data_IF_252350181919
#
_entry.id   IF_252350181919
#
_cell.length_a   1.000
_cell.length_b   1.000
_cell.length_c   1.000
_cell.angle_alpha   90.00
_cell.angle_beta   90.00
_cell.angle_gamma   90.00
#
_symmetry.space_group_name_H-M   'P 1'
#
loop_
_entity.id
_entity.type
_entity.pdbx_description
1 polymer ?
#
# COMPACT_ATOMS: atom_id res chain seq x y z
N UNK A 1 -4.81 3.71 8.78
CA UNK A 1 -4.01 1.47 8.44
C UNK A 1 -5.14 1.55 7.45
N UNK A 2 -4.12 0.98 6.41
CA UNK A 2 -5.01 0.59 5.23
C UNK A 2 -6.50 -0.58 5.64
N UNK A 3 -7.15 -0.76 4.71
CA UNK A 3 -8.37 -1.50 4.81
C UNK A 3 -7.88 -2.97 4.58
N UNK A 4 -6.62 -3.03 4.07
CA UNK A 4 -5.98 -4.56 3.77
C UNK A 4 -4.74 -5.01 4.86
N UNK A 5 -4.62 -3.74 5.78
CA UNK A 5 -3.40 -3.96 6.96
C UNK A 5 -4.74 -4.66 7.63
N UNK A 6 -5.91 -4.14 7.85
CA UNK A 6 -6.93 -4.27 9.06
C UNK A 6 -7.29 -5.81 8.72
N UNK A 7 -7.44 -6.40 7.55
CA UNK A 7 -7.72 -8.07 7.19
C UNK A 7 -6.61 -8.58 7.49
N UNK A 8 -5.43 -8.06 6.75
CA UNK A 8 -4.13 -9.20 7.39
C UNK A 8 -3.68 -8.79 9.26
N UNK A 9 -4.23 -8.16 9.67
CA UNK A 9 -3.89 -8.48 10.97
C UNK A 9 -4.73 -8.39 11.26
N UNK A 10 -6.34 -8.87 11.54
CA UNK A 10 -7.62 -9.70 11.98
C UNK A 10 -6.45 -11.46 11.78
N UNK A 11 -6.12 -11.70 10.56
CA UNK A 11 -5.79 -12.92 9.81
C UNK A 11 -4.56 -13.41 10.75
N UNK A 12 -3.17 -12.23 10.76
CA UNK A 12 -2.40 -12.69 11.57
C UNK A 12 -2.31 -13.09 13.09
N UNK A 13 -3.26 -12.04 13.58
CA UNK A 13 -3.41 -12.33 14.88
C UNK A 13 -3.78 -13.64 15.63
N UNK A 14 -4.63 -14.31 14.55
CA UNK A 14 -5.47 -15.70 14.83
C UNK A 14 -4.17 -17.08 14.12
N UNK A 15 -3.45 -16.57 13.53
CA UNK A 15 -2.69 -17.33 13.26
C UNK A 15 -0.91 -17.45 14.60
N UNK A 16 -1.12 -15.76 15.12
CA UNK A 16 -0.13 -15.97 16.11
C UNK A 16 -0.72 -16.87 17.60
N UNK A 17 -2.19 -16.60 17.57
CA UNK A 17 -2.60 -17.29 18.62
C UNK A 17 -2.46 -18.73 19.04
N UNK A 18 -2.84 -19.67 17.72
CA UNK A 18 -2.37 -20.80 17.75
C UNK A 18 -0.95 -21.34 17.36
N UNK A 19 -0.30 -20.32 16.95
CA UNK A 19 1.16 -20.77 16.86
C UNK A 19 1.74 -20.30 18.67
N UNK A 20 1.37 -19.67 19.03
CA UNK A 20 2.36 -19.42 20.05
C UNK A 20 1.54 -20.49 21.70
N UNK A 21 0.09 -21.10 21.32
CA UNK A 21 -0.48 -22.02 21.84
C UNK A 21 0.40 -23.51 21.54
N UNK A 22 0.80 -23.72 20.03
CA UNK A 22 1.49 -24.78 19.71
C UNK A 22 2.46 -24.93 20.05
N UNK A 23 3.38 -23.85 20.17
CA UNK A 23 4.66 -23.46 21.07
C UNK A 23 5.06 -23.71 22.12
N UNK A 24 4.09 -23.01 22.89
CA UNK A 24 3.96 -23.63 24.99
C UNK A 24 3.96 -24.68 24.88
N UNK A 25 2.92 -25.47 23.70
CA UNK A 25 2.68 -26.91 24.51
C UNK A 25 4.13 -27.56 23.74
N UNK A 26 4.39 -27.58 22.61
CA UNK A 26 5.71 -28.17 22.39
C UNK A 26 7.09 -28.04 22.97
N UNK A 27 7.45 -26.91 23.11
CA UNK A 27 8.67 -26.20 23.83
C UNK A 27 8.22 -26.97 25.31
N UNK A 28 7.19 -26.56 26.20
CA UNK A 28 6.84 -27.12 27.27
C UNK A 28 7.38 -28.50 27.50
N UNK A 29 6.63 -29.22 26.35
CA UNK A 29 7.15 -30.76 26.57
C UNK A 29 8.27 -31.14 26.24
N UNK A 30 9.14 -30.40 25.56
CA UNK A 30 10.45 -30.77 25.56
C UNK A 30 11.05 -30.32 27.00
N UNK A 31 11.04 -28.72 27.24
CA UNK A 31 11.78 -28.75 28.30
C UNK A 31 11.52 -29.71 29.59
N UNK A 32 10.30 -29.97 30.03
CA UNK A 32 9.91 -30.82 30.72
C UNK A 32 10.65 -32.26 30.71
N UNK A 33 10.83 -32.71 29.39
CA UNK A 33 11.67 -34.06 29.05
C UNK A 33 12.65 -34.09 29.11
N UNK A 34 13.60 -32.94 28.77
CA UNK A 34 14.91 -32.44 29.16
C UNK A 34 14.99 -32.86 30.80
N UNK A 35 13.63 -31.68 31.21
CA UNK A 35 14.49 -31.41 32.84
C UNK A 35 13.95 -33.43 33.83
N UNK A 36 13.55 -33.87 33.16
CA UNK A 36 13.00 -35.32 33.72
C UNK A 36 13.88 -36.15 33.01
N UNK A 37 14.33 -36.01 32.17
CA UNK A 37 15.05 -37.41 31.74
C UNK A 37 17.09 -36.81 31.65
N UNK A 38 17.32 -35.78 32.39
CA UNK A 38 18.10 -35.44 32.11
C UNK A 38 19.51 -36.40 33.09
N UNK A 39 21.04 -36.68 32.70
CA UNK A 39 21.51 -37.56 33.31
C UNK A 39 22.22 -37.18 34.75
N UNK A 40 21.78 -38.13 35.47
CA UNK A 40 22.30 -38.05 36.73
C UNK A 40 20.76 -38.35 37.78
N UNK A 41 19.48 -38.09 37.47
CA UNK A 41 18.23 -38.84 38.02
C UNK A 41 18.00 -40.36 38.43
N UNK A 42 18.11 -40.63 39.55
CA UNK A 42 18.15 -41.89 39.88
C UNK A 42 17.00 -42.80 38.98
N UNK A 43 16.86 -44.09 39.45
CA UNK A 43 15.96 -44.54 38.49
C UNK A 43 14.33 -44.98 39.10
N UNK A 44 14.85 -44.27 40.80
CA UNK A 44 13.47 -44.43 41.25
C UNK A 44 12.98 -42.75 41.31
N UNK A 45 13.27 -42.14 41.37
CA UNK A 45 12.59 -40.58 40.83
C UNK A 45 11.86 -40.66 39.34
N UNK A 46 12.72 -41.51 38.35
CA UNK A 46 12.18 -41.98 37.29
C UNK A 46 10.32 -42.67 37.05
N UNK A 47 10.55 -43.59 37.80
CA UNK A 47 9.34 -44.31 37.87
C UNK A 47 8.06 -43.53 38.91
N UNK A 48 8.41 -42.19 39.56
CA UNK A 48 7.28 -41.86 39.99
C UNK A 48 6.42 -41.13 39.31
N UNK A 49 6.63 -40.50 38.62
CA UNK A 49 5.50 -39.51 37.78
C UNK A 49 4.75 -40.07 36.41
N UNK A 50 5.84 -40.84 35.60
CA UNK A 50 5.67 -41.68 34.31
C UNK A 50 5.89 -42.79 34.18
N UNK A 51 6.08 -43.61 34.61
CA UNK A 51 5.95 -45.17 34.79
C UNK A 51 7.10 -45.76 33.52
N UNK A 52 7.63 -44.48 33.10
CA UNK A 52 8.89 -44.74 31.73
C UNK A 52 10.60 -44.91 32.32
N UNK A 53 10.35 -46.01 32.27
CA UNK A 53 12.26 -45.89 32.62
C UNK A 53 13.03 -45.36 31.66
N UNK A 54 14.33 -44.30 31.61
CA UNK A 54 15.15 -43.76 30.55
C UNK A 54 15.64 -45.02 30.17
N UNK A 55 15.67 -45.18 28.72
CA UNK A 55 16.70 -45.90 27.80
C UNK A 55 15.70 -46.93 27.31
N UNK A 56 14.37 -46.90 27.74
CA UNK A 56 12.95 -47.94 27.15
C UNK A 56 12.29 -47.44 25.87
N UNK A 57 12.20 -47.92 25.04
CA UNK A 57 11.56 -47.51 23.71
C UNK A 57 10.09 -47.41 24.31
N UNK A 58 9.07 -46.40 24.18
CA UNK A 58 7.83 -45.92 24.32
C UNK A 58 6.71 -46.82 24.37
N UNK A 59 7.33 -47.93 22.98
CA UNK A 59 6.10 -48.88 22.57
C UNK A 59 6.39 -49.77 23.59
N UNK A 60 7.64 -50.21 24.49
CA UNK A 60 7.57 -51.11 25.21
C UNK A 60 7.49 -50.96 26.50
N UNK A 61 6.82 -50.11 27.25
CA UNK A 61 6.11 -49.98 28.21
C UNK A 61 4.99 -49.26 28.51
N UNK A 62 4.11 -49.08 27.64
CA UNK A 62 2.84 -48.34 27.54
C UNK A 62 1.54 -49.68 26.97
N UNK A 63 0.51 -48.80 27.26
CA UNK A 63 -0.76 -50.01 26.90
C UNK A 63 -1.10 -49.92 24.99
N UNK A 64 -1.19 -50.76 24.83
CA UNK A 64 -1.47 -50.73 22.93
C UNK A 64 -2.44 -49.86 22.85
N UNK A 65 -3.52 -49.51 23.42
CA UNK A 65 -4.67 -48.62 23.30
C UNK A 65 -4.58 -47.57 23.41
N UNK A 66 -3.61 -47.22 24.80
CA UNK A 66 -3.17 -45.75 25.17
C UNK A 66 -2.08 -45.06 23.81
N UNK A 67 -1.33 -45.85 23.46
CA UNK A 67 -0.28 -45.56 22.42
C UNK A 67 -1.11 -45.44 20.88
N UNK A 68 -1.91 -46.05 20.74
CA UNK A 68 -3.17 -46.08 19.40
C UNK A 68 -4.02 -44.59 19.67
N UNK A 69 -4.34 -44.50 20.63
CA UNK A 69 -5.05 -43.48 20.75
C UNK A 69 -4.71 -41.77 20.96
N UNK A 70 -3.19 -41.76 21.12
CA UNK A 70 -2.08 -41.12 21.33
C UNK A 70 -1.42 -40.59 19.76
N UNK A 71 -1.84 -42.07 19.18
CA UNK A 71 -1.33 -41.85 17.68
C UNK A 71 -2.12 -41.01 16.53
N UNK A 72 -3.56 -41.43 16.89
CA UNK A 72 -4.44 -40.97 16.19
C UNK A 72 -4.62 -39.38 16.43
N UNK A 73 -4.54 -38.79 17.90
CA UNK A 73 -4.95 -37.69 17.92
C UNK A 73 -3.53 -36.85 17.82
N UNK A 74 -2.45 -37.13 17.25
CA UNK A 74 -1.62 -36.63 16.84
C UNK A 74 -1.35 -36.15 15.70
N UNK A 75 -2.07 -36.80 14.64
CA UNK A 75 -3.03 -37.36 13.07
C UNK A 75 -3.90 -36.07 13.11
N UNK A 76 -4.96 -36.34 13.87
CA UNK A 76 -6.18 -35.70 13.44
C UNK A 76 -6.65 -34.22 14.15
N UNK A 77 -5.86 -33.94 15.12
CA UNK A 77 -5.75 -32.91 15.70
C UNK A 77 -4.83 -31.53 14.92
N UNK A 78 -3.78 -31.73 14.84
CA UNK A 78 -3.16 -30.98 13.84
C UNK A 78 -3.69 -30.85 12.38
N UNK A 79 -4.15 -31.79 11.54
CA UNK A 79 -4.82 -31.93 10.60
C UNK A 79 -6.33 -30.81 10.50
N UNK A 80 -7.17 -30.81 12.10
CA UNK A 80 -8.10 -30.16 11.98
C UNK A 80 -7.48 -28.56 12.14
N UNK A 81 -6.52 -28.44 12.55
CA UNK A 81 -6.10 -27.19 12.87
C UNK A 81 -5.71 -26.46 11.71
N UNK A 82 -4.88 -27.60 11.05
CA UNK A 82 -4.25 -27.10 9.32
C UNK A 82 -5.18 -26.38 8.19
N UNK A 83 -6.36 -27.29 8.56
CA UNK A 83 -7.73 -27.53 7.78
C UNK A 83 -8.25 -26.28 7.87
N UNK A 84 -8.83 -25.90 9.18
CA UNK A 84 -9.51 -24.65 9.70
C UNK A 84 -8.47 -23.08 9.37
N UNK A 85 -7.05 -23.39 9.84
CA UNK A 85 -6.41 -22.12 9.45
C UNK A 85 -6.34 -21.70 7.66
N UNK A 86 -6.33 -23.05 6.95
CA UNK A 86 -6.20 -22.61 5.66
C UNK A 86 -7.62 -22.73 4.96
N UNK A 87 -8.44 -22.63 6.18
CA UNK A 87 -10.11 -22.33 5.67
C UNK A 87 -10.42 -20.76 5.78
N UNK A 88 -9.56 -20.30 6.62
CA UNK A 88 -9.23 -18.50 6.89
C UNK A 88 -8.40 -18.28 6.24
N UNK A 89 -7.29 -18.72 5.99
CA UNK A 89 -6.33 -17.74 5.13
C UNK A 89 -7.64 -17.54 3.52
N UNK A 90 -8.09 -18.64 2.84
CA UNK A 90 -8.23 -18.73 1.47
C UNK A 90 -9.82 -18.02 1.62
N UNK A 91 -10.36 -18.06 2.90
CA UNK A 91 -11.22 -16.62 2.97
C UNK A 91 -10.91 -15.28 2.87
N UNK A 92 -9.76 -14.72 3.59
CA UNK A 92 -9.04 -13.58 3.81
C UNK A 92 -8.51 -13.19 2.57
N UNK A 93 -8.07 -14.46 1.39
CA UNK A 93 -7.58 -14.38 0.12
C UNK A 93 -8.66 -13.96 -0.47
N UNK A 94 -9.71 -14.64 -0.96
CA UNK A 94 -10.83 -14.00 -1.57
C UNK A 94 -11.40 -12.64 -1.23
N UNK A 95 -11.50 -12.16 0.09
CA UNK A 95 -11.93 -10.71 -0.10
C UNK A 95 -10.72 -10.05 -0.04
N UNK A 96 -9.22 -9.86 -0.21
CA UNK A 96 -9.03 -9.54 -0.69
C UNK A 96 -8.77 -9.42 -2.34
N UNK A 97 -8.73 -10.61 -3.12
CA UNK A 97 -8.40 -10.72 -4.38
C UNK A 97 -9.47 -10.18 -4.96
N UNK A 98 -11.18 -10.77 -4.46
CA UNK A 98 -12.14 -10.45 -5.10
C UNK A 98 -13.05 -9.22 -4.98
N UNK A 99 -12.05 -8.28 -4.27
CA UNK A 99 -12.92 -6.97 -4.44
C UNK A 99 -12.20 -5.85 -5.45
N UNK A 100 -12.12 -5.70 -6.07
CA UNK A 100 -11.30 -4.92 -7.22
C UNK A 100 -13.07 -3.82 -7.43
N UNK A 101 -12.33 -2.86 -7.38
CA UNK A 101 -13.68 -1.77 -6.97
C UNK A 101 -13.77 -1.73 -8.83
N UNK A 102 -15.06 -1.45 -8.62
CA UNK A 102 -15.99 -1.42 -10.60
C UNK A 102 -15.37 -0.12 -10.65
N UNK A 103 -15.24 -0.15 -11.91
CA UNK A 103 -14.82 0.92 -12.65
C UNK A 103 -15.27 2.29 -12.69
N UNK A 104 -16.44 2.43 -12.38
CA UNK A 104 -16.95 3.88 -11.76
C UNK A 104 -16.34 4.23 -10.80
N UNK A 105 -15.82 3.42 -9.37
CA UNK A 105 -15.22 3.94 -8.38
C UNK A 105 -13.62 3.37 -8.34
N UNK A 106 -12.92 3.44 -9.62
CA UNK A 106 -11.45 3.46 -9.50
C UNK A 106 -10.45 4.63 -9.49
N UNK A 107 -9.64 4.84 -9.75
CA UNK A 107 -8.73 5.12 -10.14
C UNK A 107 -7.47 4.41 -10.85
N UNK A 108 -7.01 4.35 -11.84
CA UNK A 108 -6.69 3.80 -12.93
C UNK A 108 -5.01 4.46 -12.62
N UNK A 109 -4.31 3.81 -13.07
CA UNK A 109 -2.61 4.35 -13.42
C UNK A 109 -2.05 3.11 -13.95
N UNK A 110 -1.34 2.94 -14.73
CA UNK A 110 0.07 2.07 -15.60
C UNK A 110 1.04 2.53 -15.05
N UNK A 111 1.36 1.31 -14.53
CA UNK A 111 3.08 1.47 -13.74
C UNK A 111 3.74 0.56 -14.67
N UNK A 112 5.11 1.28 -15.42
CA UNK A 112 5.75 0.29 -15.87
C UNK A 112 7.33 0.11 -15.11
N UNK A 113 7.51 -0.86 -15.08
CA UNK A 113 9.13 -0.87 -14.34
C UNK A 113 10.06 -1.38 -15.65
N UNK A 114 11.08 -0.41 -15.38
CA UNK A 114 12.23 -0.23 -15.72
C UNK A 114 13.59 -0.51 -15.40
N UNK A 115 14.49 -1.05 -16.04
CA UNK A 115 15.89 -1.24 -15.04
C UNK A 115 16.51 0.29 -14.65
N UNK A 116 16.66 0.87 -13.75
CA UNK A 116 15.88 0.49 -12.47
C UNK A 116 14.94 1.63 -11.88
N UNK A 117 14.11 1.96 -12.55
CA UNK A 117 13.11 3.38 -12.10
C UNK A 117 11.81 2.69 -12.54
N UNK A 118 10.73 3.49 -11.76
CA UNK A 118 9.33 3.49 -12.08
C UNK A 118 8.77 4.39 -12.95
N UNK A 119 8.02 4.29 -13.97
CA UNK A 119 7.04 5.16 -14.38
C UNK A 119 5.85 4.75 -14.25
N UNK A 120 5.10 6.37 -14.19
CA UNK A 120 3.81 5.91 -13.72
C UNK A 120 3.11 6.83 -14.86
N UNK A 121 2.15 6.35 -15.17
CA UNK A 121 1.32 6.79 -16.34
C UNK A 121 0.09 7.30 -16.26
N UNK A 122 -1.04 8.55 -15.59
CA UNK A 122 -2.00 8.15 -15.21
C UNK A 122 -3.24 8.08 -16.10
N UNK A 123 -4.02 7.53 -16.01
CA UNK A 123 -5.43 7.01 -16.87
C UNK A 123 -6.57 7.89 -16.45
N UNK A 124 -6.73 8.48 -15.36
CA UNK A 124 -7.99 9.25 -14.76
C UNK A 124 -6.95 10.80 -14.55
N UNK A 125 -7.61 11.46 -14.21
CA UNK A 125 -7.40 13.17 -14.26
C UNK A 125 -7.04 12.73 -12.60
N UNK A 126 -6.32 13.72 -11.67
CA UNK A 126 -6.26 13.60 -10.42
C UNK A 126 -6.24 15.41 -9.98
N UNK A 127 -7.25 16.38 -9.62
CA UNK A 127 -7.22 17.56 -9.12
C UNK A 127 -7.01 17.34 -7.58
N UNK A 128 -6.03 18.00 -7.05
CA UNK A 128 -5.67 18.06 -5.42
C UNK A 128 -5.55 19.35 -4.87
N UNK A 129 -5.72 19.89 -3.65
CA UNK A 129 -5.57 21.30 -2.87
C UNK A 129 -5.19 20.86 -1.36
N UNK A 130 -3.91 21.38 -0.90
CA UNK A 130 -3.12 21.21 0.14
C UNK A 130 -3.28 22.17 0.93
N UNK A 131 -3.73 22.37 1.98
CA UNK A 131 -3.91 24.25 3.05
C UNK A 131 -2.92 23.84 4.31
N UNK A 132 -1.85 23.93 4.18
CA UNK A 132 -0.60 24.06 5.08
C UNK A 132 -1.35 25.21 6.24
N UNK A 133 -2.80 25.62 6.01
CA UNK A 133 -2.25 27.08 7.26
C UNK A 133 -4.24 27.25 7.44
N UNK A 134 -4.68 26.07 6.99
CA UNK A 134 -6.53 26.92 7.37
C UNK A 134 -6.84 28.23 6.84
N UNK A 135 -6.80 28.03 5.87
CA UNK A 135 -6.98 29.35 4.72
C UNK A 135 -7.87 29.39 3.83
N UNK A 136 -8.75 29.98 3.35
CA UNK A 136 -9.38 30.13 2.00
C UNK A 136 -8.62 30.51 0.91
N UNK A 137 -8.11 30.15 0.40
CA UNK A 137 -7.10 30.30 -0.96
C UNK A 137 -8.42 29.92 -1.91
N UNK A 138 -8.37 30.38 -2.44
CA UNK A 138 -9.48 30.14 -4.30
C UNK A 138 -8.34 30.09 -5.33
N UNK A 139 -8.18 29.15 -6.21
CA UNK A 139 -7.57 29.23 -7.28
C UNK A 139 -8.69 29.02 -8.54
N UNK A 140 -9.19 30.03 -9.21
CA UNK A 140 -9.75 30.17 -10.31
C UNK A 140 -8.96 29.66 -11.70
N UNK A 141 -8.86 29.00 -12.35
CA UNK A 141 -8.43 28.56 -13.60
C UNK A 141 -9.91 29.11 -14.61
N UNK A 142 -9.00 29.94 -15.51
CA UNK A 142 -10.03 30.63 -16.82
C UNK A 142 -9.52 30.08 -17.79
N UNK A 143 -10.09 30.38 -19.44
CA UNK A 143 -9.33 30.29 -20.20
C UNK A 143 -7.68 30.82 -20.50
N UNK A 144 -7.86 32.11 -20.30
CA UNK A 144 -6.55 32.61 -20.52
C UNK A 144 -5.76 33.24 -19.51
N UNK A 145 -6.80 33.17 -18.15
CA UNK A 145 -6.15 33.46 -17.03
C UNK A 145 -6.33 32.23 -15.56
N UNK A 146 -4.78 32.43 -14.75
CA UNK A 146 -5.27 32.33 -13.23
C UNK A 146 -5.91 33.20 -12.25
N UNK A 147 -6.53 33.28 -11.65
CA UNK A 147 -6.57 33.87 -10.58
C UNK A 147 -6.13 33.27 -9.26
N UNK A 148 -5.76 33.83 -8.25
CA UNK A 148 -5.25 33.38 -6.99
C UNK A 148 -5.80 34.41 -6.21
N UNK A 149 -6.47 34.26 -5.29
CA UNK A 149 -7.09 34.95 -4.45
C UNK A 149 -6.99 33.87 -2.46
N UNK A 150 -5.56 34.75 -2.18
CA UNK A 150 -5.74 34.49 -0.59
C UNK A 150 -5.77 35.30 0.51
N UNK A 151 -7.45 34.21 0.79
CA UNK A 151 -7.88 35.80 1.74
C UNK A 151 -7.23 35.34 3.27
N UNK A 152 -6.72 36.72 4.12
CA UNK A 152 -6.84 36.82 5.39
C UNK A 152 -4.91 36.56 5.61
N UNK A 153 -4.06 36.14 4.86
CA UNK A 153 -3.02 35.72 4.62
C UNK A 153 -2.45 37.05 4.08
N UNK A 154 -1.00 37.50 4.60
CA UNK A 154 0.36 37.97 3.59
C UNK A 154 0.73 37.09 2.39
N UNK A 155 0.18 36.69 1.72
CA UNK A 155 0.83 35.51 0.67
C UNK A 155 1.49 36.70 -0.27
N UNK A 156 3.25 36.10 0.20
CA UNK A 156 4.37 37.36 -0.56
C UNK A 156 4.46 37.09 -2.35
N UNK A 157 4.26 35.14 -2.38
CA UNK A 157 4.76 35.08 -3.83
C UNK A 157 4.05 33.40 -4.16
N UNK A 158 3.31 33.64 -5.72
CA UNK A 158 2.63 32.76 -5.99
C UNK A 158 4.28 31.96 -7.16
N UNK A 159 4.24 30.59 -7.22
CA UNK A 159 5.05 29.83 -8.01
C UNK A 159 3.72 29.22 -8.81
N UNK A 160 3.78 29.61 -10.06
CA UNK A 160 2.72 28.83 -11.16
C UNK A 160 4.15 27.76 -11.98
N UNK A 161 3.54 26.82 -11.91
CA UNK A 161 4.10 25.58 -13.26
C UNK A 161 3.13 25.05 -13.70
N UNK A 162 3.81 25.06 -14.79
CA UNK A 162 3.05 24.48 -15.86
C UNK A 162 3.87 23.49 -16.77
N UNK A 163 4.11 22.47 -17.02
CA UNK A 163 4.38 20.99 -17.83
C UNK A 163 6.20 21.17 -16.89
N UNK A 164 6.59 21.47 -16.15
CA UNK A 164 7.90 22.08 -15.41
C UNK A 164 8.36 23.15 -15.61
N UNK A 165 7.80 24.28 -16.40
CA UNK A 165 7.54 25.56 -16.84
C UNK A 165 7.71 26.48 -15.66
N UNK A 166 8.22 27.09 -14.49
CA UNK A 166 7.97 27.79 -13.34
C UNK A 166 7.87 29.21 -13.86
N UNK A 167 6.87 29.81 -13.11
CA UNK A 167 7.06 31.29 -13.31
C UNK A 167 6.72 31.51 -11.60
N UNK A 168 7.46 32.94 -11.33
CA UNK A 168 6.99 33.19 -9.87
C UNK A 168 6.21 34.99 -10.16
N UNK A 169 5.55 34.82 -9.10
CA UNK A 169 4.33 36.15 -9.03
C UNK A 169 4.07 36.48 -7.43
N UNK A 170 4.58 37.86 -7.61
CA UNK A 170 4.75 38.48 -5.99
C UNK A 170 3.07 38.90 -5.87
N UNK A 171 2.38 38.77 -4.64
CA UNK A 171 1.08 39.36 -4.33
C UNK A 171 1.40 41.15 -3.74
N UNK A 172 2.75 41.46 -4.03
CA UNK A 172 2.49 42.64 -3.62
C UNK A 172 1.74 43.83 -2.36
N UNK A 173 1.51 42.51 -1.66
CA UNK A 173 0.45 43.26 -0.11
C UNK A 173 -0.55 43.34 -0.73
N UNK A 174 -0.70 42.29 -1.81
CA UNK A 174 -2.46 42.52 -2.05
C UNK A 174 -2.64 40.93 -1.94
N UNK A 175 -4.25 40.59 -1.06
CA UNK A 175 -4.90 38.97 -1.40
C UNK A 175 -5.23 38.37 -2.64
N UNK A 176 -4.72 39.28 -3.65
CA UNK A 176 -5.74 38.57 -5.01
C UNK A 176 -4.24 39.17 -5.82
N UNK A 177 -4.04 38.03 -7.06
CA UNK A 177 -3.51 38.19 -7.96
C UNK A 177 -3.62 37.95 -9.19
N UNK A 178 -3.79 38.32 -10.65
CA UNK A 178 -4.10 37.31 -11.71
C UNK A 178 -2.61 36.95 -12.76
N UNK A 179 -2.53 35.99 -12.89
CA UNK A 179 -1.40 35.24 -14.00
C UNK A 179 -2.06 35.70 -15.12
N UNK A 180 -1.36 36.46 -15.67
CA UNK A 180 -1.67 36.30 -17.73
C UNK A 180 -1.01 35.74 -18.40
N UNK A 181 -1.11 35.37 -19.65
CA UNK A 181 -0.70 34.02 -19.97
C UNK A 181 -0.50 33.05 -20.09
N UNK A 182 -1.45 32.59 -19.11
CA UNK A 182 -1.59 31.47 -18.22
C UNK A 182 -2.76 30.75 -19.32
N UNK A 183 -2.07 30.07 -20.27
CA UNK A 183 -3.63 28.62 -20.71
C UNK A 183 -3.80 27.79 -20.54
N UNK A 184 -4.78 27.43 -20.01
CA UNK A 184 -5.60 26.17 -18.98
C UNK A 184 -5.78 25.63 -20.30
N UNK A 185 -5.21 24.49 -20.43
CA UNK A 185 -5.27 22.97 -21.46
C UNK A 185 -5.39 22.06 -21.08
N UNK A 186 -6.42 21.47 -21.02
CA UNK A 186 -6.84 20.20 -20.05
C UNK A 186 -6.05 18.87 -20.21
N UNK A 187 -4.65 18.81 -21.04
CA UNK A 187 -3.54 17.93 -20.97
C UNK A 187 -2.50 18.30 -20.62
N UNK A 188 -2.42 19.27 -19.82
CA UNK A 188 -1.16 20.04 -19.24
C UNK A 188 -1.42 19.47 -17.49
N UNK A 189 -0.24 19.40 -17.13
CA UNK A 189 0.09 19.37 -15.81
C UNK A 189 0.43 20.65 -14.82
N UNK A 190 -0.67 21.10 -14.43
CA UNK A 190 -0.64 22.51 -13.76
C UNK A 190 -0.24 22.10 -12.20
N UNK A 191 0.51 23.33 -11.46
CA UNK A 191 0.93 23.26 -9.99
C UNK A 191 0.94 24.66 -9.93
N UNK A 192 0.04 24.98 -8.83
CA UNK A 192 0.20 26.50 -8.10
C UNK A 192 0.69 25.86 -6.46
N UNK A 193 1.49 26.82 -6.20
CA UNK A 193 2.26 26.69 -4.48
C UNK A 193 2.17 28.61 -4.30
N UNK A 194 1.83 29.07 -3.18
CA UNK A 194 1.68 30.11 -2.50
C UNK A 194 2.41 29.54 -1.58
N UNK A 195 3.32 30.76 -1.33
CA UNK A 195 4.40 31.11 -0.19
C UNK A 195 3.87 31.99 0.76
N UNK A 196 4.65 31.72 1.65
CA UNK A 196 4.99 33.17 2.67
C UNK A 196 5.86 34.34 2.65
N UNK A 197 6.14 35.60 2.83
CA UNK A 197 7.51 35.94 3.18
C UNK A 197 8.61 35.36 4.07
N UNK A 198 8.71 34.05 4.56
CA UNK A 198 10.05 33.30 5.28
C UNK A 198 9.66 31.83 3.86
N UNK A 199 9.18 32.28 2.92
CA UNK A 199 9.32 30.78 1.68
C UNK A 199 8.74 29.74 2.72
N UNK A 200 7.41 29.96 3.25
CA UNK A 200 7.00 28.92 3.72
C UNK A 200 5.75 28.45 2.75
N UNK A 201 5.22 26.96 2.29
CA UNK A 201 4.08 27.04 1.73
C UNK A 201 2.80 27.04 2.38
N UNK A 202 2.42 27.63 2.01
CA UNK A 202 0.90 28.33 2.55
C UNK A 202 0.13 27.50 2.00
N UNK A 203 -0.27 27.00 0.90
CA UNK A 203 -1.28 26.55 0.25
C UNK A 203 -0.52 25.72 -1.46
N UNK A 204 -1.17 25.01 -1.68
CA UNK A 204 -0.77 23.87 -2.97
C UNK A 204 -1.81 24.01 -3.75
N UNK A 205 -2.00 23.62 -4.83
CA UNK A 205 -3.28 23.33 -5.78
C UNK A 205 -2.34 22.33 -6.93
N UNK A 206 -2.80 21.67 -7.50
CA UNK A 206 -2.09 21.02 -8.52
C UNK A 206 -3.25 20.38 -9.83
N UNK A 207 -3.22 19.86 -10.63
CA UNK A 207 -4.11 18.83 -11.68
C UNK A 207 -3.02 18.27 -12.30
N UNK A 208 -3.29 17.16 -12.61
CA UNK A 208 -2.71 16.05 -13.20
C UNK A 208 -3.38 15.47 -14.30
N UNK A 209 -3.30 15.77 -15.59
CA UNK A 209 -3.90 15.29 -16.58
C UNK A 209 -4.11 13.66 -17.02
N UNK A 210 -5.17 13.41 -18.05
CA UNK A 210 -4.36 11.86 -18.40
C UNK A 210 -3.52 11.91 -19.35
N UNK A 211 -2.54 10.72 -19.44
CA UNK A 211 -1.66 10.85 -19.65
C UNK A 211 0.04 11.83 -19.50
N UNK A 212 -0.19 11.68 -18.33
CA UNK A 212 0.17 12.51 -17.48
C UNK A 212 1.52 11.39 -17.23
N UNK A 213 2.72 11.73 -17.04
CA UNK A 213 3.90 10.42 -16.75
C UNK A 213 5.25 10.86 -15.56
N UNK A 214 4.77 10.34 -14.50
CA UNK A 214 5.89 10.29 -13.22
C UNK A 214 6.75 9.61 -13.52
N UNK A 215 7.74 10.09 -13.16
CA UNK A 215 9.29 8.78 -13.15
C UNK A 215 10.06 9.17 -11.63
N UNK A 216 9.90 8.31 -10.76
CA UNK A 216 11.30 8.30 -10.16
C UNK A 216 12.47 8.01 -10.40
N UNK A 217 13.26 8.38 -9.45
CA UNK A 217 12.71 8.90 -8.23
C UNK A 217 13.02 10.63 -7.91
N UNK A 218 12.73 11.05 -9.07
CA UNK A 218 12.52 12.70 -9.05
C UNK A 218 11.33 13.40 -9.11
N UNK A 219 10.06 12.79 -9.16
CA UNK A 219 8.86 12.75 -8.41
C UNK A 219 8.02 11.67 -7.72
N UNK A 220 7.57 12.14 -6.87
CA UNK A 220 6.53 11.29 -6.29
C UNK A 220 5.44 10.53 -6.97
N UNK A 221 4.81 9.69 -6.72
CA UNK A 221 3.10 9.19 -7.44
C UNK A 221 2.37 9.84 -6.05
N UNK A 222 1.64 10.68 -7.09
CA UNK A 222 0.08 11.23 -6.31
C UNK A 222 -0.78 10.46 -6.33
N UNK A 223 -1.52 9.94 -5.43
CA UNK A 223 -2.87 9.12 -5.95
C UNK A 223 -3.22 9.65 -4.70
N UNK A 224 -5.24 9.43 -4.93
CA UNK A 224 -6.18 10.06 -4.05
C UNK A 224 -6.30 8.90 -2.85
N UNK A 225 -6.80 9.32 -1.79
CA UNK A 225 -7.70 8.75 -0.84
C UNK A 225 -8.66 8.17 -1.28
N UNK A 226 -8.97 6.58 -1.12
CA UNK A 226 -10.24 5.61 -0.88
C UNK A 226 -11.15 6.51 0.15
N UNK A 227 -12.43 6.40 -0.06
CA UNK A 227 -13.70 7.10 1.10
C UNK A 227 -13.80 5.17 1.91
N UNK A 228 -13.45 5.53 3.07
CA UNK A 228 -13.64 4.72 4.16
C UNK A 228 -15.15 4.85 4.34
N UNK A 229 -16.27 3.82 3.91
CA UNK A 229 -17.53 3.83 4.54
C UNK A 229 -17.51 3.20 5.91
N UNK A 230 -17.46 4.74 6.58
CA UNK A 230 -17.69 4.48 8.73
C UNK A 230 -18.58 4.08 9.14
N UNK A 231 -19.43 3.56 7.98
CA UNK A 231 -21.10 2.99 8.61
C UNK A 231 -21.11 1.10 8.60
N UNK A 232 -20.03 0.61 7.94
CA UNK A 232 -20.00 -0.23 7.98
C UNK A 232 -19.21 -1.58 8.42
N UNK A 233 -20.08 -2.68 8.77
CA UNK A 233 -19.40 -3.62 9.62
C UNK A 233 -17.65 -3.77 9.67
N UNK A 234 -16.92 -4.30 10.70
CA UNK A 234 -15.25 -4.73 10.05
C UNK A 234 -14.74 -5.01 9.47
N UNK A 235 -15.74 -5.85 8.17
CA UNK A 235 -15.68 -6.91 6.97
C UNK A 235 -15.91 -6.15 5.96
N UNK A 236 -16.18 -5.34 5.73
CA UNK A 236 -16.39 -4.54 4.29
C UNK A 236 -15.25 -3.66 3.77
N UNK A 237 -14.69 -4.28 2.66
CA UNK A 237 -13.99 -3.52 2.25
C UNK A 237 -14.18 -1.98 1.54
N UNK A 238 -13.48 -0.87 1.20
CA UNK A 238 -14.06 0.35 0.42
C UNK A 238 -14.32 0.16 -0.94
N UNK A 239 -15.43 0.88 -1.46
CA UNK A 239 -15.80 0.72 -2.53
C UNK A 239 -15.16 1.20 -3.54
N UNK A 240 -14.40 1.82 -3.33
CA UNK A 240 -13.71 2.98 -4.33
C UNK A 240 -12.04 2.54 -3.68
N UNK A 241 -10.85 2.72 -4.80
CA UNK A 241 -9.53 2.42 -4.75
C UNK A 241 -8.96 2.78 -5.63
N UNK A 242 -7.72 3.00 -5.55
CA UNK A 242 -6.58 2.98 -6.96
C UNK A 242 -6.14 1.69 -7.38
N UNK A 243 -6.09 1.83 -8.33
CA UNK A 243 -6.24 0.71 -9.38
C UNK A 243 -4.05 0.67 -10.27
N UNK A 244 -3.76 -0.22 -9.94
CA UNK A 244 -2.39 -0.42 -11.15
C UNK A 244 -2.29 -1.25 -12.03
N UNK A 245 -2.34 -0.97 -12.95
CA UNK A 245 -2.00 -1.91 -14.01
C UNK A 245 -0.55 -1.75 -14.60
N UNK A 246 -0.29 -2.79 -14.64
CA UNK A 246 1.75 -3.01 -14.37
C UNK A 246 1.96 -3.77 -15.23
N UNK A 247 3.39 -3.44 -16.02
CA UNK A 247 4.23 -3.66 -17.23
C UNK A 247 5.31 -3.92 -16.72
N UNK A 248 6.50 -4.86 -16.80
CA UNK A 248 7.88 -4.88 -17.58
C UNK A 248 8.00 -4.39 -18.70
N UNK A 249 9.14 -3.07 -18.25
CA UNK A 249 9.25 -2.59 -19.96
C UNK A 249 11.36 -2.93 -20.08
N UNK A 250 11.04 -3.22 -21.20
CA UNK A 250 12.87 -3.10 -21.70
C UNK A 250 13.01 -1.88 -21.57
N UNK A 251 14.22 -1.50 -21.43
CA UNK A 251 15.01 0.26 -21.68
C UNK A 251 15.49 0.15 -23.20
N UNK A 252 16.09 -0.80 -23.19
CA UNK A 252 16.08 -0.50 -25.42
C UNK A 252 15.01 -1.67 -25.89
N UNK A 253 14.08 -1.28 -26.74
CA UNK A 253 13.30 -1.90 -27.48
C UNK A 253 14.04 -2.16 -29.03
N UNK A 254 15.19 -2.06 -28.98
CA UNK A 254 15.46 -2.37 -30.76
C UNK A 254 15.40 -3.68 -30.95
N UNK A 255 16.15 -5.25 -29.69
CA UNK A 255 15.91 -6.48 -29.95
C UNK A 255 14.96 -7.02 -29.23
N UNK A 256 13.74 -7.33 -30.15
CA UNK A 256 12.23 -7.65 -30.01
C UNK A 256 12.19 -8.87 -29.02
N UNK A 257 13.39 -9.77 -28.84
CA UNK A 257 13.47 -10.53 -28.20
C UNK A 257 14.06 -10.29 -26.61
N UNK A 258 14.14 -9.16 -26.07
CA UNK A 258 14.49 -8.62 -24.80
C UNK A 258 13.19 -8.12 -24.27
N UNK A 259 12.30 -8.48 -23.85
CA UNK A 259 11.30 -8.47 -23.00
C UNK A 259 10.72 -7.71 -21.85
N UNK A 260 12.45 -7.25 -21.29
CA UNK A 260 12.58 -6.83 -19.93
C UNK A 260 13.06 -7.56 -18.89
N UNK A 261 13.25 -7.46 -17.50
CA UNK A 261 13.17 -8.10 -16.27
C UNK A 261 12.36 -7.94 -15.33
N UNK A 262 12.60 -9.66 -14.53
CA UNK A 262 11.08 -9.38 -13.61
C UNK A 262 11.50 -8.20 -12.57
N UNK A 263 10.29 -7.53 -12.41
CA UNK A 263 10.50 -6.63 -11.30
C UNK A 263 9.13 -6.82 -10.17
N UNK A 264 8.95 -6.24 -8.98
CA UNK A 264 7.83 -6.53 -8.27
C UNK A 264 7.71 -5.04 -7.46
N UNK A 265 6.46 -4.49 -8.09
CA UNK A 265 6.27 -3.45 -7.16
C UNK A 265 5.53 -3.85 -5.72
N UNK A 266 5.80 -3.12 -4.90
CA UNK A 266 5.85 -2.87 -3.73
C UNK A 266 5.51 -1.98 -2.97
N UNK A 267 4.45 -2.03 -2.01
CA UNK A 267 3.83 -0.77 -1.43
C UNK A 267 3.71 -1.17 0.40
N UNK A 268 5.37 -0.91 0.67
CA UNK A 268 5.47 -1.91 2.42
C UNK A 268 4.33 -1.12 3.25
N UNK A 269 3.86 -0.05 3.31
CA UNK A 269 2.85 0.56 4.37
C UNK A 269 1.57 0.05 4.00
N UNK A 270 1.36 -0.27 2.59
CA UNK A 270 -0.55 -0.83 2.22
C UNK A 270 0.07 -2.56 2.28
N UNK A 271 0.69 -3.01 2.81
CA UNK A 271 1.01 -4.31 2.70
C UNK A 271 0.92 -5.20 1.75
N UNK A 272 0.98 -4.35 0.53
CA UNK A 272 0.36 -5.16 -1.11
C UNK A 272 1.75 -5.47 -1.94
N UNK A 273 1.90 -5.98 -2.60
CA UNK A 273 2.71 -6.25 -3.72
C UNK A 273 2.56 -7.12 -4.94
N UNK A 274 2.81 -6.55 -6.09
CA UNK A 274 2.64 -7.39 -7.57
C UNK A 274 3.40 -7.63 -8.05
N UNK A 275 4.13 -8.88 -8.90
CA UNK A 275 4.98 -9.02 -9.90
C UNK A 275 4.90 -8.59 -11.35
N UNK A 276 5.45 -8.05 -12.06
CA UNK A 276 5.65 -7.59 -13.20
C UNK A 276 6.58 -7.94 -14.15
N UNK A 277 6.03 -9.23 -14.74
CA UNK A 277 6.08 -10.07 -16.03
C UNK A 277 6.69 -9.85 -16.72
N UNK A 278 7.73 -10.22 -16.99
CA UNK A 278 8.35 -9.36 -18.53
C UNK A 278 7.34 -10.26 -19.89
N UNK A 279 7.17 -9.74 -20.61
CA UNK A 279 6.19 -10.07 -21.91
C UNK A 279 5.05 -10.58 -21.82
N UNK A 280 4.37 -9.92 -20.51
CA UNK A 280 3.12 -10.23 -20.04
C UNK A 280 2.53 -9.10 -20.79
N UNK A 281 1.49 -9.45 -22.15
CA UNK A 281 0.92 -8.10 -22.89
C UNK A 281 -0.22 -7.42 -21.96
N UNK A 282 -1.04 -8.34 -20.75
CA UNK A 282 -1.93 -7.36 -20.50
C UNK A 282 -1.94 -6.88 -18.90
N UNK A 283 -0.24 -7.24 -18.86
CA UNK A 283 0.25 -7.05 -17.82
C UNK A 283 -0.70 -7.78 -16.25
N UNK A 284 0.22 -6.85 -14.85
CA UNK A 284 -0.48 -7.51 -14.00
C UNK A 284 -1.34 -6.92 -13.00
N UNK A 285 -2.21 -6.49 -12.17
CA UNK A 285 -3.03 -5.68 -11.61
C UNK A 285 -2.90 -5.89 -10.03
N UNK A 286 -3.10 -4.56 -9.53
CA UNK A 286 -2.77 -5.05 -7.59
C UNK A 286 -3.89 -3.63 -7.65
N UNK A 287 -4.20 -3.62 -6.76
CA UNK A 287 -4.91 -2.32 -5.83
C UNK A 287 -5.06 -1.85 -4.56
N UNK A 288 -5.13 -1.06 -4.30
CA UNK A 288 -5.13 -0.67 -2.74
C UNK A 288 -6.44 0.48 -2.67
N UNK A 289 -6.25 0.76 -0.98
CA UNK A 289 -7.30 1.49 -0.64
C UNK A 289 -6.84 2.23 0.29
N UNK A 290 -6.88 3.74 0.06
CA UNK A 290 -5.48 4.20 0.40
C UNK A 290 -6.54 5.36 1.78
N UNK A 291 -6.22 5.01 3.18
CA UNK A 291 -7.16 5.57 4.27
C UNK A 291 -6.16 6.37 5.11
N UNK A 292 -4.89 6.40 4.66
CA UNK A 292 -4.17 7.75 5.04
C UNK A 292 -3.56 8.41 4.39
N UNK A 293 -3.66 9.88 4.29
CA UNK A 293 -2.86 10.63 3.93
C UNK A 293 -0.92 10.87 4.23
N UNK A 294 -0.69 10.69 3.38
CA UNK A 294 1.17 11.39 3.20
C UNK A 294 1.92 10.93 2.73
N UNK A 295 2.96 10.71 3.10
CA UNK A 295 3.64 9.77 2.07
C UNK A 295 4.53 8.93 2.30
N UNK A 296 4.40 7.59 1.66
CA UNK A 296 4.83 6.33 1.35
C UNK A 296 5.83 5.64 0.95
N UNK A 297 6.88 4.94 1.44
CA UNK A 297 7.70 4.06 0.29
C UNK A 297 7.51 3.41 -0.92
N UNK A 298 7.97 3.58 -1.82
CA UNK A 298 7.78 2.29 -3.17
C UNK A 298 8.94 1.64 -3.26
N UNK A 299 9.42 0.22 -3.22
CA UNK A 299 10.37 -0.41 -3.51
C UNK A 299 10.08 -1.24 -4.36
N UNK A 300 11.05 -2.07 -5.47
CA UNK A 300 11.19 -3.06 -6.30
C UNK A 300 11.48 -4.34 -4.67
N UNK A 301 10.47 -5.42 -5.19
CA UNK A 301 10.69 -6.69 -4.12
C UNK A 301 11.26 -7.75 -4.80
N UNK A 302 11.48 -7.75 -6.51
CA UNK A 302 12.04 -8.70 -6.82
C UNK A 302 13.60 -8.33 -7.59
N UNK A 303 14.51 -9.29 -7.86
CA UNK A 303 16.03 -9.30 -8.21
C UNK A 303 15.79 -8.71 -9.74
N UNK A 304 15.62 -7.80 -9.84
CA UNK A 304 15.88 -6.91 -11.41
C UNK A 304 17.36 -6.32 -11.81
N UNK A 305 18.69 -6.52 -11.30
CA UNK A 305 19.32 -6.33 -11.82
C UNK A 305 20.65 -5.82 -11.06
N UNK A 306 21.41 -5.36 -11.38
CA UNK A 306 22.73 -4.71 -10.39
C UNK A 306 22.11 -3.47 -9.66
N UNK A 307 21.21 -1.98 -9.56
CA UNK A 307 20.92 -1.41 -9.38
C UNK A 307 19.87 -1.71 -8.49
N UNK A 308 19.53 -2.98 -8.55
CA UNK A 308 17.53 -3.27 -7.93
C UNK A 308 17.52 -2.38 -6.24
N UNK A 309 18.62 -2.71 -5.17
CA UNK A 309 17.73 -1.94 -4.38
C UNK A 309 18.29 0.17 -4.45
N UNK A 310 18.30 0.05 -5.63
CA UNK A 310 18.59 1.60 -5.88
C UNK A 310 16.79 1.68 -6.62
N UNK A 311 16.26 1.02 -7.44
CA UNK A 311 14.56 0.86 -7.58
C UNK A 311 13.77 1.44 -6.82
N UNK A 312 13.72 2.56 -6.21
CA UNK A 312 12.70 3.11 -5.17
C UNK A 312 12.09 4.37 -5.25
N UNK A 313 11.26 4.75 -4.90
CA UNK A 313 9.92 5.80 -5.23
C UNK A 313 9.40 6.16 -3.81
N UNK A 314 8.37 7.06 -3.91
CA UNK A 314 7.86 7.79 -3.08
C UNK A 314 6.05 7.20 -3.97
N UNK A 315 5.50 7.31 -3.12
CA UNK A 315 3.46 7.80 -2.89
C UNK A 315 3.34 8.77 -2.26
N UNK A 316 2.64 9.38 -2.44
CA UNK A 316 1.87 10.40 -1.60
C UNK A 316 0.41 10.47 -1.61
N UNK A 317 -0.30 9.97 -0.87
CA UNK A 317 -1.59 9.78 -0.86
C UNK A 317 -2.49 11.37 -0.14
N UNK A 318 -3.21 12.23 -1.23
CA UNK A 318 -3.60 13.22 -0.51
C UNK A 318 -4.96 12.87 -0.53
N UNK A 319 -5.61 13.74 0.41
CA UNK A 319 -6.65 14.59 1.17
C UNK A 319 -7.42 15.59 0.30
N UNK A 320 -8.51 15.97 0.08
CA UNK A 320 -8.90 16.99 -0.18
C UNK A 320 -9.14 18.17 0.70
N UNK A 321 -8.27 19.07 0.46
CA UNK A 321 -8.43 20.69 1.66
C UNK A 321 -8.35 19.70 3.16
N UNK A 322 -7.15 19.86 3.62
CA UNK A 322 -7.08 19.70 4.78
C UNK A 322 -7.68 18.91 5.87
N UNK A 323 -8.46 17.78 5.18
CA UNK A 323 -9.23 16.70 5.48
C UNK A 323 -8.09 15.04 6.05
N UNK A 324 -8.67 14.36 6.72
CA UNK A 324 -7.40 13.33 6.48
C UNK A 324 -8.67 12.07 5.65
N UNK A 325 -8.28 11.25 5.16
CA UNK A 325 -8.79 9.88 4.18
C UNK A 325 -10.20 9.68 5.06
N UNK A 326 -10.08 9.80 6.70
CA UNK A 326 -11.51 9.54 7.27
C UNK A 326 -12.64 10.06 7.04
N UNK A 327 -12.54 11.20 6.51
CA UNK A 327 -13.20 12.72 6.38
C UNK A 327 -14.06 12.66 5.19
N UNK A 328 -14.60 11.86 4.48
CA UNK A 328 -15.30 12.00 3.30
C UNK A 328 -14.83 12.15 2.35
N UNK A 329 -13.97 11.69 1.83
CA UNK A 329 -12.97 11.99 0.76
C UNK A 329 -12.76 10.74 -1.05
N UNK A 330 -13.89 10.62 -1.18
CA UNK A 330 -14.14 9.76 -2.57
C UNK A 330 -13.08 10.05 -3.32
N UNK A 331 -12.65 8.85 -4.53
CA UNK A 331 -12.33 9.53 -5.69
C UNK A 331 -13.26 10.14 -6.71
N UNK A 332 -12.94 11.62 -6.67
CA UNK A 332 -14.32 12.40 -7.68
C UNK A 332 -13.77 12.19 -8.93
N UNK A 333 -13.80 11.31 -9.77
CA UNK A 333 -13.97 11.39 -10.97
C UNK A 333 -14.40 12.49 -11.42
N UNK A 334 -13.86 13.44 -11.79
CA UNK A 334 -14.45 14.55 -12.75
C UNK A 334 -14.90 14.44 -13.77
N UNK A 335 -16.15 14.12 -14.06
CA UNK A 335 -16.99 13.74 -14.97
C UNK A 335 -16.38 14.95 -16.12
N UNK A 336 -15.86 14.50 -16.78
CA UNK A 336 -14.79 15.07 -18.19
C UNK A 336 -16.15 16.12 -18.48
N UNK A 337 -15.99 17.56 -18.26
CA UNK A 337 -16.96 18.51 -18.33
C UNK A 337 -17.04 18.74 -19.68
N UNK A 338 -17.97 18.39 -20.37
CA UNK A 338 -18.01 19.12 -22.20
C UNK A 338 -18.16 20.34 -21.55
N UNK A 339 -17.06 20.76 -22.21
CA UNK A 339 -16.80 22.59 -22.24
C UNK A 339 -17.51 22.73 -23.99
#
# INVERSE_FOLDING_TARGET
MAAQDTLFSVLYDKFLFWAILVGVITFGWMFLFMARFRAGISEDESKSLWKITPGTFPLESSNHDTDRKLEIAFYVIPTILVAWLTFLATASTADVWGSIPDDENRFDITVNGYQWYWEFVYEDPLTWEDEHTGMDVEVRVAQEDVVLHAMGLNPHTAVVSMDGMKTEHAFNGSDMITVDEFFFDAGLHYKVEIFDEESTVLHTWEHIPVGHIFRTPVEPLIIPCSTVDSASDDSDMPEDGVVFTMHSRPIDDSDPRYVGVQHSFWLPEFGVKEDLVPGLEQGTTMYVFPDDAGTFPIRCAEYCGLQHSQMVGEVKVVAEEGKTCDEDVGIKKTDGGEA
#
